data_IF_723185264818
#
_entry.id   IF_723185264818
#
_cell.length_a   1.000
_cell.length_b   1.000
_cell.length_c   1.000
_cell.angle_alpha   90.00
_cell.angle_beta   90.00
_cell.angle_gamma   90.00
#
_symmetry.space_group_name_H-M   'P 1'
#
loop_
_entity.id
_entity.type
_entity.pdbx_description
1 polymer ?
#
# COMPACT_ATOMS: atom_id res chain seq x y z
N UNK A 1 -32.55 -8.37 34.82
CA UNK A 1 -31.74 -9.09 34.15
C UNK A 1 -31.22 -7.86 32.81
N UNK A 2 -30.30 -8.00 33.12
CA UNK A 2 -29.56 -6.97 31.88
C UNK A 2 -28.72 -7.93 31.07
N UNK A 3 -29.39 -8.01 29.92
CA UNK A 3 -28.81 -8.00 28.64
C UNK A 3 -28.06 -7.28 28.35
N UNK A 4 -26.63 -7.64 28.90
CA UNK A 4 -25.10 -7.13 28.47
C UNK A 4 -24.62 -7.40 27.18
N UNK A 5 -25.82 -7.01 26.24
CA UNK A 5 -24.94 -7.32 24.70
C UNK A 5 -24.19 -6.75 24.29
N UNK A 6 -22.87 -7.73 24.90
CA UNK A 6 -21.43 -7.54 24.63
C UNK A 6 -21.58 -7.57 22.95
N UNK A 7 -21.31 -6.20 21.98
CA UNK A 7 -21.13 -5.86 20.70
C UNK A 7 -19.61 -6.93 20.56
N UNK A 8 -20.06 -8.70 19.92
CA UNK A 8 -19.20 -9.19 19.57
C UNK A 8 -17.86 -8.43 18.46
N UNK A 9 -16.92 -8.17 18.58
CA UNK A 9 -15.98 -7.76 17.79
C UNK A 9 -15.75 -8.29 16.51
N UNK A 10 -17.04 -9.60 16.80
CA UNK A 10 -17.01 -10.64 15.28
C UNK A 10 -17.50 -10.44 14.35
N UNK A 11 -18.22 -9.30 14.16
CA UNK A 11 -19.37 -8.35 13.53
C UNK A 11 -18.60 -7.51 12.46
N UNK A 12 -17.00 -7.35 12.85
CA UNK A 12 -16.17 -6.08 12.20
C UNK A 12 -15.43 -7.19 11.27
N UNK A 13 -14.98 -6.25 10.48
CA UNK A 13 -14.25 -7.16 8.73
C UNK A 13 -13.03 -7.58 9.06
N UNK A 14 -12.87 -8.88 9.09
CA UNK A 14 -11.78 -9.29 8.97
C UNK A 14 -10.99 -9.12 7.94
N UNK A 15 -9.26 -8.97 8.03
CA UNK A 15 -8.56 -9.07 6.89
C UNK A 15 -8.51 -10.29 6.73
N UNK A 16 -8.30 -10.35 4.88
CA UNK A 16 -8.28 -11.38 4.47
C UNK A 16 -6.78 -12.28 4.75
N UNK A 17 -5.80 -11.31 5.13
CA UNK A 17 -4.60 -11.88 5.48
C UNK A 17 -3.84 -10.30 6.47
N UNK A 18 -2.65 -10.78 6.94
CA UNK A 18 -1.96 -9.96 7.81
C UNK A 18 -0.33 -10.06 7.04
N UNK A 19 0.25 -8.44 6.94
CA UNK A 19 1.73 -8.89 6.23
C UNK A 19 2.35 -7.21 6.88
N UNK A 20 3.80 -6.89 6.75
CA UNK A 20 4.33 -6.07 7.09
C UNK A 20 4.55 -5.24 5.52
N UNK A 21 4.49 -3.59 5.77
CA UNK A 21 5.11 -2.90 4.60
C UNK A 21 5.74 -1.76 4.98
N UNK A 22 6.90 -1.53 4.29
CA UNK A 22 7.93 -0.61 4.17
C UNK A 22 8.02 0.02 2.89
N UNK A 23 8.05 1.21 2.32
CA UNK A 23 8.27 2.01 1.87
C UNK A 23 9.47 2.89 1.68
N UNK A 24 10.13 2.60 0.88
CA UNK A 24 11.57 3.29 0.58
C UNK A 24 11.61 4.13 0.01
N UNK A 25 12.27 5.55 -0.15
CA UNK A 25 12.41 6.49 -0.81
C UNK A 25 13.53 6.47 -1.58
N UNK A 26 13.26 6.49 -2.86
CA UNK A 26 14.99 6.77 -3.74
C UNK A 26 15.14 7.51 -4.46
N UNK A 27 16.11 8.15 -4.97
CA UNK A 27 16.39 8.93 -5.96
C UNK A 27 17.50 8.36 -6.98
N UNK A 28 16.90 8.61 -8.24
CA UNK A 28 18.43 8.16 -9.14
C UNK A 28 19.57 9.36 -8.87
N UNK A 29 20.41 9.06 -9.04
CA UNK A 29 22.02 9.58 -9.34
C UNK A 29 22.02 10.38 -10.64
N UNK A 30 22.41 11.40 -10.64
CA UNK A 30 22.26 12.50 -11.83
C UNK A 30 22.60 11.49 -13.02
N UNK A 31 23.64 10.91 -13.28
CA UNK A 31 24.01 10.01 -14.40
C UNK A 31 23.66 8.78 -14.60
N UNK A 32 22.57 8.61 -14.08
CA UNK A 32 21.50 6.88 -14.02
C UNK A 32 20.11 7.23 -14.44
N UNK A 33 20.11 6.37 -15.05
CA UNK A 33 18.75 6.56 -15.66
C UNK A 33 17.38 5.45 -15.56
N UNK A 34 16.38 4.86 -15.82
CA UNK A 34 15.50 3.92 -15.76
C UNK A 34 16.13 2.77 -16.15
N UNK A 35 16.98 2.75 -17.44
CA UNK A 35 17.54 1.67 -18.22
C UNK A 35 18.49 1.18 -17.54
N UNK A 36 19.29 2.06 -16.52
CA UNK A 36 20.19 1.52 -15.35
C UNK A 36 19.50 0.75 -14.10
N UNK A 37 18.20 1.39 -13.35
CA UNK A 37 17.47 0.75 -12.68
C UNK A 37 17.03 -0.82 -13.22
N UNK A 38 16.62 -1.02 -13.94
CA UNK A 38 16.20 -1.72 -14.92
C UNK A 38 16.74 -3.10 -15.15
N UNK A 39 18.32 -2.42 -15.96
CA UNK A 39 19.22 -3.71 -16.30
C UNK A 39 20.08 -3.71 -14.55
N UNK A 40 19.71 -3.35 -13.51
CA UNK A 40 20.29 -3.38 -12.21
C UNK A 40 19.15 -5.02 -11.64
N UNK A 41 17.83 -4.71 -11.45
CA UNK A 41 17.20 -5.52 -11.21
C UNK A 41 17.63 -6.48 -11.88
N UNK A 42 16.85 -6.59 -13.47
CA UNK A 42 16.84 -7.89 -14.00
C UNK A 42 18.19 -8.77 -13.93
N UNK A 43 19.32 -8.20 -13.69
CA UNK A 43 20.45 -8.57 -13.31
C UNK A 43 20.59 -9.69 -11.50
N UNK A 44 20.03 -9.26 -11.40
CA UNK A 44 20.52 -9.49 -9.61
C UNK A 44 18.74 -10.09 -9.62
N UNK A 45 17.75 -10.69 -10.00
CA UNK A 45 16.76 -10.59 -9.12
C UNK A 45 16.46 -12.44 -9.07
N UNK A 46 17.03 -13.26 -9.84
CA UNK A 46 17.05 -14.41 -9.45
C UNK A 46 18.21 -14.30 -8.12
N UNK A 47 18.86 -14.03 -7.80
CA UNK A 47 20.11 -13.58 -5.93
C UNK A 47 19.06 -13.25 -5.15
N UNK A 48 18.16 -12.02 -5.66
CA UNK A 48 17.28 -11.47 -4.43
C UNK A 48 15.99 -12.22 -4.03
N UNK A 49 15.25 -13.40 -5.15
CA UNK A 49 14.46 -14.57 -4.84
C UNK A 49 15.02 -15.42 -4.24
N UNK A 50 16.39 -15.62 -4.21
CA UNK A 50 16.81 -16.55 -3.45
C UNK A 50 17.12 -15.84 -1.97
N UNK A 51 17.40 -14.92 -1.58
CA UNK A 51 17.10 -14.19 -0.35
C UNK A 51 16.26 -13.92 0.40
N UNK A 52 15.15 -13.77 -0.37
CA UNK A 52 14.05 -13.11 0.56
C UNK A 52 12.91 -14.31 0.35
N UNK A 53 12.58 -15.45 -0.40
CA UNK A 53 11.88 -16.43 0.18
C UNK A 53 10.86 -15.72 -0.77
N UNK A 54 9.48 -16.59 -0.80
CA UNK A 54 8.23 -16.42 -1.70
C UNK A 54 7.53 -15.79 -0.54
N UNK A 55 8.39 -15.24 0.91
CA UNK A 55 7.47 -14.07 1.69
C UNK A 55 7.28 -13.32 1.70
N UNK A 56 8.09 -13.08 0.43
CA UNK A 56 8.09 -11.03 0.13
C UNK A 56 7.96 -11.05 -0.98
N UNK A 57 7.70 -9.67 -1.41
CA UNK A 57 6.71 -9.02 -2.81
C UNK A 57 7.76 -7.92 -2.60
N UNK A 58 8.52 -7.56 -3.81
CA UNK A 58 8.85 -6.18 -4.39
C UNK A 58 8.66 -5.76 -5.17
N UNK A 59 7.91 -4.06 -4.83
CA UNK A 59 7.36 -3.49 -6.34
C UNK A 59 8.58 -2.12 -6.05
N UNK A 60 8.51 -1.80 -7.84
CA UNK A 60 8.92 -0.30 -7.53
C UNK A 60 7.67 0.35 -8.25
N UNK A 61 7.54 1.61 -7.23
CA UNK A 61 6.45 3.07 -7.75
C UNK A 61 6.90 4.04 -8.30
N UNK A 62 6.74 3.91 -9.53
CA UNK A 62 6.69 5.54 -9.47
C UNK A 62 6.06 6.58 -9.74
N UNK A 63 5.55 8.00 -9.40
CA UNK A 63 4.52 8.61 -9.43
C UNK A 63 4.24 9.03 -10.76
N UNK A 64 2.86 8.74 -10.88
CA UNK A 64 1.66 8.61 -12.07
C UNK A 64 1.98 9.74 -12.93
N UNK A 65 1.98 11.07 -12.19
CA UNK A 65 1.86 12.27 -12.92
C UNK A 65 2.97 13.35 -12.87
N UNK A 66 4.20 12.58 -12.37
CA UNK A 66 5.59 13.62 -12.69
C UNK A 66 6.57 13.29 -13.62
N UNK A 67 6.78 13.76 -14.53
CA UNK A 67 7.53 13.77 -16.01
C UNK A 67 9.20 13.63 -15.54
N UNK A 68 9.33 14.53 -14.51
CA UNK A 68 10.94 14.29 -13.86
C UNK A 68 10.94 12.85 -13.00
N UNK A 69 11.24 11.40 -13.77
CA UNK A 69 11.27 10.28 -13.30
C UNK A 69 12.85 10.50 -12.31
N UNK A 70 13.01 11.29 -11.31
CA UNK A 70 14.56 10.52 -10.86
C UNK A 70 13.59 9.79 -9.13
N UNK A 71 12.73 10.45 -8.80
CA UNK A 71 12.09 10.03 -8.11
C UNK A 71 11.52 8.77 -7.94
N UNK A 72 11.70 7.46 -7.23
CA UNK A 72 10.55 6.26 -6.56
C UNK A 72 10.80 5.91 -5.33
N UNK A 73 9.85 4.75 -5.47
CA UNK A 73 9.67 4.06 -4.03
C UNK A 73 9.98 2.24 -4.35
N UNK A 74 10.42 1.96 -3.53
CA UNK A 74 10.87 0.61 -3.37
C UNK A 74 9.83 0.28 -2.08
N UNK A 75 8.60 -0.47 -2.82
CA UNK A 75 7.63 -1.07 -2.17
C UNK A 75 8.09 -2.57 -1.74
N UNK A 76 8.05 -2.37 0.29
CA UNK A 76 8.21 -4.38 0.39
C UNK A 76 7.35 -4.86 0.87
N UNK A 77 6.29 -5.76 0.45
CA UNK A 77 5.47 -6.64 1.64
C UNK A 77 6.05 -7.67 1.84
N UNK A 78 6.14 -8.20 3.20
CA UNK A 78 6.26 -9.24 3.60
C UNK A 78 5.40 -10.00 5.13
N UNK A 79 5.98 -11.38 4.88
CA UNK A 79 5.33 -11.87 5.96
C UNK A 79 5.60 -12.58 7.36
N UNK A 80 6.08 -11.16 7.82
CA UNK A 80 6.86 -11.25 9.07
C UNK A 80 8.23 -11.86 8.90
N UNK A 81 9.34 -11.66 7.72
CA UNK A 81 10.62 -12.24 7.81
C UNK A 81 11.61 -11.37 7.71
N UNK A 82 11.71 -10.19 9.06
CA UNK A 82 12.66 -9.18 8.99
C UNK A 82 14.28 -9.98 8.91
N UNK A 83 14.74 -10.73 8.80
CA UNK A 83 16.46 -11.41 8.67
C UNK A 83 16.12 -11.28 7.03
N UNK A 84 15.49 -12.32 6.47
CA UNK A 84 15.47 -11.73 5.12
C UNK A 84 15.48 -10.45 4.45
N UNK A 85 14.96 -10.07 4.75
CA UNK A 85 14.81 -7.86 4.36
C UNK A 85 16.13 -7.26 4.65
N UNK A 86 16.79 -7.84 5.98
CA UNK A 86 17.80 -7.05 6.15
C UNK A 86 19.29 -7.76 5.50
N UNK A 87 19.25 -8.73 5.10
CA UNK A 87 19.94 -9.54 4.39
C UNK A 87 19.65 -9.01 2.79
N UNK A 88 18.49 -9.11 2.31
CA UNK A 88 18.22 -7.97 1.19
C UNK A 88 18.81 -6.64 0.88
N UNK A 89 18.56 -5.88 2.10
CA UNK A 89 18.99 -4.63 2.15
C UNK A 89 20.62 -4.76 2.25
N UNK A 90 21.28 -5.48 2.75
CA UNK A 90 22.91 -5.95 2.88
C UNK A 90 23.40 -6.18 1.46
N UNK A 91 22.61 -6.95 1.12
CA UNK A 91 23.05 -7.29 -0.28
C UNK A 91 22.75 -6.40 -1.69
N UNK A 92 21.76 -5.72 -1.53
CA UNK A 92 21.54 -4.46 -2.85
C UNK A 92 22.38 -3.51 -2.59
N UNK A 93 23.42 -2.84 -0.80
CA UNK A 93 24.13 -2.64 -0.88
C UNK A 93 25.68 -2.70 -1.64
N UNK A 94 25.65 -4.23 -1.21
CA UNK A 94 26.79 -5.31 -1.83
C UNK A 94 27.16 -4.91 -3.72
N UNK A 95 25.83 -5.15 -3.98
CA UNK A 95 26.14 -5.40 -5.40
C UNK A 95 25.89 -4.12 -5.88
N UNK A 96 26.03 -2.99 -5.30
CA UNK A 96 26.86 -1.47 -5.69
C UNK A 96 25.43 -0.64 -5.88
N UNK A 97 24.06 -1.38 -5.22
CA UNK A 97 22.78 -0.45 -6.04
C UNK A 97 23.30 1.48 -5.91
N UNK A 98 23.72 1.74 -4.69
CA UNK A 98 24.20 3.05 -4.44
C UNK A 98 24.82 3.91 -5.74
N UNK A 99 25.59 3.12 -7.03
CA UNK A 99 26.06 3.78 -8.02
C UNK A 99 25.16 4.17 -9.06
N UNK A 100 23.67 4.02 -8.79
CA UNK A 100 22.43 4.40 -9.59
C UNK A 100 21.36 5.09 -8.81
N UNK A 101 21.31 4.48 -7.58
CA UNK A 101 20.38 5.68 -6.80
C UNK A 101 20.60 5.43 -5.21
N UNK A 102 20.31 6.71 -4.79
CA UNK A 102 20.09 6.99 -3.51
C UNK A 102 19.35 6.70 -2.50
N UNK A 103 19.17 5.74 -1.56
CA UNK A 103 17.46 5.39 -1.13
C UNK A 103 17.76 5.08 0.49
N UNK A 104 17.28 5.85 1.41
CA UNK A 104 16.72 5.62 2.98
C UNK A 104 15.95 4.35 2.86
N UNK A 105 16.91 3.22 3.74
CA UNK A 105 16.45 1.97 3.82
C UNK A 105 16.37 2.12 5.25
N UNK A 106 15.22 2.57 5.36
CA UNK A 106 14.43 2.45 7.26
C UNK A 106 13.50 0.92 7.06
N UNK A 107 13.86 0.35 7.81
CA UNK A 107 12.77 -0.67 7.72
C UNK A 107 12.10 -0.78 9.24
N UNK A 108 10.57 -0.40 8.83
CA UNK A 108 10.04 0.02 10.38
C UNK A 108 9.17 -1.62 10.50
N UNK A 109 8.93 -2.11 9.47
CA UNK A 109 7.79 -3.52 9.52
C UNK A 109 6.22 -2.89 10.28
N UNK A 110 6.15 -2.09 9.05
CA UNK A 110 4.65 -1.64 9.81
C UNK A 110 3.53 -2.57 9.46
N UNK A 111 2.50 -2.97 10.60
CA UNK A 111 1.68 -3.72 10.26
C UNK A 111 0.96 -3.26 9.29
N UNK A 112 0.64 -4.15 8.32
CA UNK A 112 -0.34 -4.43 7.18
C UNK A 112 -1.57 -5.14 7.43
N UNK A 113 -2.43 -4.64 6.94
CA UNK A 113 -3.82 -5.76 6.80
C UNK A 113 -4.64 -5.51 5.65
N UNK A 114 -5.03 -6.61 4.81
CA UNK A 114 -5.41 -6.32 3.48
C UNK A 114 -6.98 -7.03 3.46
N UNK A 115 -7.58 -5.72 3.27
CA UNK A 115 -9.06 -5.71 3.78
C UNK A 115 -9.90 -5.82 2.74
N UNK A 116 -9.84 -5.52 1.78
CA UNK A 116 -10.45 -6.08 0.39
C UNK A 116 -9.57 -6.76 -0.34
N UNK A 117 -10.02 -7.75 -1.21
CA UNK A 117 -9.06 -8.34 -2.26
C UNK A 117 -9.87 -8.54 -3.87
N UNK A 118 -9.49 -8.09 -4.77
CA UNK A 118 -9.96 -8.66 -5.59
C UNK A 118 -9.56 -9.90 -6.74
N UNK A 119 -9.98 -10.53 -7.16
CA UNK A 119 -10.00 -12.26 -7.02
C UNK A 119 -9.80 -12.35 -8.65
N UNK A 120 -10.21 -11.09 -9.39
CA UNK A 120 -10.17 -11.96 -10.98
C UNK A 120 -9.26 -11.44 -11.21
N UNK A 121 -8.64 -12.30 -12.46
CA UNK A 121 -7.26 -12.32 -12.59
C UNK A 121 -7.20 -10.71 -13.74
N UNK A 122 -6.58 -10.38 -13.25
CA UNK A 122 -5.81 -8.91 -13.91
C UNK A 122 -4.18 -9.24 -13.89
N UNK A 123 -3.45 -9.21 -15.21
CA UNK A 123 -2.31 -8.90 -15.79
C UNK A 123 -1.82 -8.03 -16.49
N UNK A 124 -1.70 -6.74 -16.30
CA UNK A 124 -1.15 -5.87 -17.06
C UNK A 124 0.30 -5.45 -16.38
N UNK A 125 0.80 -4.73 -17.20
CA UNK A 125 2.64 -4.57 -17.56
C UNK A 125 2.66 -3.61 -16.13
N UNK A 126 2.03 -3.07 -15.44
CA UNK A 126 1.91 -2.67 -13.97
C UNK A 126 0.30 -2.62 -13.67
N UNK A 127 0.20 -1.94 -12.10
CA UNK A 127 -0.85 -1.95 -11.48
C UNK A 127 -0.79 -0.47 -11.09
N UNK A 128 -2.15 0.49 -11.29
CA UNK A 128 -2.13 1.56 -10.50
C UNK A 128 -2.33 1.66 -8.90
N UNK A 129 -1.71 2.10 -8.46
CA UNK A 129 -2.23 2.41 -6.43
C UNK A 129 -1.89 3.57 -6.32
N UNK A 130 -2.51 4.08 -5.15
CA UNK A 130 -2.50 5.28 -4.62
C UNK A 130 -2.45 4.64 -2.82
N UNK A 131 -1.93 5.79 -2.57
CA UNK A 131 -1.59 6.01 -1.13
C UNK A 131 -1.95 7.14 -0.48
N UNK A 132 -2.55 7.00 0.56
CA UNK A 132 -2.79 8.20 1.37
C UNK A 132 -2.02 8.11 2.51
N UNK A 133 -1.61 9.23 3.00
CA UNK A 133 -1.09 9.59 4.29
C UNK A 133 -1.78 9.68 5.08
N UNK A 134 -2.27 9.18 6.25
CA UNK A 134 -3.48 9.84 7.29
C UNK A 134 -3.05 9.76 8.51
N UNK A 135 -3.83 10.43 9.80
CA UNK A 135 -3.37 10.77 11.02
C UNK A 135 -5.17 10.22 11.60
N UNK A 136 -4.95 9.79 12.79
CA UNK A 136 -6.52 9.90 13.46
C UNK A 136 -6.52 11.13 14.04
N UNK A 137 -7.84 11.91 14.14
CA UNK A 137 -8.29 12.41 14.54
C UNK A 137 -8.56 12.76 16.37
N UNK A 138 -8.84 13.61 16.82
CA UNK A 138 -8.62 13.71 17.99
C UNK A 138 -9.59 12.67 18.58
N UNK A 139 -9.40 12.21 20.07
CA UNK A 139 -9.64 11.02 20.22
C UNK A 139 -10.68 9.75 19.54
N UNK A 140 -9.77 9.72 18.18
CA UNK A 140 -10.69 8.65 17.23
C UNK A 140 -8.73 7.71 17.23
N UNK A 141 -9.11 6.58 17.10
CA UNK A 141 -7.99 5.20 16.63
C UNK A 141 -8.71 4.28 15.82
N UNK A 142 -7.86 3.31 15.26
CA UNK A 142 -8.19 2.46 14.55
C UNK A 142 -9.38 1.49 15.01
N UNK A 143 -9.55 1.50 16.25
CA UNK A 143 -10.92 0.60 16.82
C UNK A 143 -12.15 1.54 16.63
N UNK A 144 -12.15 2.64 16.69
CA UNK A 144 -12.98 3.43 16.24
C UNK A 144 -13.40 3.34 14.79
N UNK A 145 -12.05 3.63 14.17
CA UNK A 145 -12.01 3.67 12.59
C UNK A 145 -12.43 2.49 11.54
N UNK A 146 -12.37 0.75 12.34
CA UNK A 146 -13.08 -0.24 11.84
C UNK A 146 -14.07 -0.16 11.77
N UNK A 147 -15.27 0.83 11.78
CA UNK A 147 -16.94 0.74 12.00
C UNK A 147 -16.75 1.23 10.36
N UNK A 148 -15.99 2.41 10.25
CA UNK A 148 -16.21 3.20 9.19
C UNK A 148 -15.75 2.67 7.78
N UNK A 149 -14.39 1.80 8.02
CA UNK A 149 -13.85 0.21 6.82
C UNK A 149 -15.01 -0.60 6.56
N UNK A 150 -15.76 -0.76 7.61
CA UNK A 150 -16.70 -2.17 7.47
C UNK A 150 -17.53 -1.64 6.86
N UNK A 151 -18.15 -0.07 7.14
CA UNK A 151 -18.98 0.44 5.82
C UNK A 151 -18.83 0.49 4.32
N UNK A 152 -17.43 0.79 4.35
CA UNK A 152 -16.59 1.31 3.14
C UNK A 152 -16.69 -0.03 2.29
N UNK A 153 -16.40 -1.15 3.08
CA UNK A 153 -15.89 -2.23 2.15
C UNK A 153 -17.53 -2.90 1.89
N UNK A 154 -18.60 -2.57 2.78
CA UNK A 154 -19.83 -3.07 2.51
C UNK A 154 -20.37 -2.07 1.11
N UNK A 155 -20.11 -1.47 1.18
CA UNK A 155 -20.28 -0.19 0.34
C UNK A 155 -19.71 -0.75 -1.03
N UNK A 156 -18.29 -1.04 -1.08
CA UNK A 156 -17.64 -0.95 -2.26
C UNK A 156 -17.75 -2.36 -2.81
N UNK A 157 -18.16 -3.49 -2.24
CA UNK A 157 -18.79 -4.70 -2.23
C UNK A 157 -19.91 -4.93 -3.21
N UNK A 158 -20.77 -4.00 -3.14
CA UNK A 158 -22.08 -3.88 -4.05
C UNK A 158 -21.83 -3.53 -5.69
N UNK A 159 -20.68 -2.69 -5.73
CA UNK A 159 -20.22 -1.98 -6.87
C UNK A 159 -19.68 -2.89 -7.75
N UNK A 160 -19.06 -4.33 -7.36
CA UNK A 160 -18.18 -5.23 -8.11
C UNK A 160 -17.21 -4.33 -9.07
N UNK A 161 -16.60 -3.34 -7.87
CA UNK A 161 -15.72 -2.61 -8.59
C UNK A 161 -14.13 -3.31 -8.84
N UNK A 162 -13.29 -3.45 -10.06
CA UNK A 162 -12.08 -4.14 -9.51
C UNK A 162 -11.12 -3.26 -8.76
N UNK A 163 -11.36 -3.13 -7.49
CA UNK A 163 -10.38 -2.92 -6.45
C UNK A 163 -9.73 -3.33 -5.21
N UNK A 164 -9.07 -3.21 -4.59
CA UNK A 164 -8.08 -3.98 -3.80
C UNK A 164 -8.04 -2.77 -2.55
N UNK A 165 -7.71 -2.70 -1.20
CA UNK A 165 -7.49 -2.51 -0.32
C UNK A 165 -6.99 -2.82 0.75
N UNK A 166 -5.76 -2.37 0.81
CA UNK A 166 -4.56 -2.71 2.30
C UNK A 166 -4.59 -1.58 3.56
N UNK A 167 -4.60 -1.37 4.20
CA UNK A 167 -4.53 -0.56 5.76
C UNK A 167 -3.24 -0.81 6.43
N UNK A 168 -2.40 0.09 6.51
CA UNK A 168 -0.73 -0.01 7.22
C UNK A 168 -1.05 0.79 8.22
N UNK A 169 -1.04 0.32 9.95
CA UNK A 169 -0.85 0.84 11.12
C UNK A 169 0.80 1.24 10.79
N UNK A 170 1.29 2.68 10.99
CA UNK A 170 2.10 3.14 11.82
C UNK A 170 3.12 2.96 13.40
N UNK A 171 3.80 2.18 13.26
CA UNK A 171 4.12 1.45 14.31
C UNK A 171 4.77 2.71 15.21
N UNK A 172 5.48 4.05 14.52
CA UNK A 172 6.26 4.90 15.42
C UNK A 172 4.92 6.21 15.58
N UNK A 173 3.81 6.39 15.07
CA UNK A 173 2.91 7.28 15.48
C UNK A 173 1.75 6.97 15.40
N UNK A 174 0.84 8.21 15.74
CA UNK A 174 -1.01 7.87 15.49
C UNK A 174 -1.10 7.94 14.35
N UNK A 175 -0.38 7.69 13.38
CA UNK A 175 -0.74 7.72 11.62
C UNK A 175 -0.92 6.20 11.06
N UNK A 176 -1.58 6.15 10.21
CA UNK A 176 -1.80 4.87 9.27
C UNK A 176 -1.57 5.67 7.44
N UNK A 177 -1.13 4.62 7.21
CA UNK A 177 -1.26 4.34 5.33
C UNK A 177 -2.13 3.56 5.10
N UNK A 178 -3.64 4.59 3.83
CA UNK A 178 -4.60 3.92 3.49
C UNK A 178 -3.74 3.29 1.66
N UNK A 179 -3.80 2.22 1.36
CA UNK A 179 -3.53 1.90 0.31
C UNK A 179 -5.05 1.11 -0.67
N UNK A 180 -4.95 2.20 -1.54
CA UNK A 180 -5.85 1.88 -2.63
C UNK A 180 -4.70 1.19 -4.13
N UNK A 181 -6.22 -0.19 -4.13
CA UNK A 181 -5.19 -0.35 -6.02
C UNK A 181 -6.33 -0.61 -6.71
N UNK A 182 -5.88 -0.38 -7.66
CA UNK A 182 -7.23 -0.05 -9.20
C UNK A 182 -6.98 -1.16 -10.12
N UNK A 183 -7.26 -1.92 -10.06
CA UNK A 183 -7.30 -3.16 -11.37
C UNK A 183 -8.18 -3.04 -12.24
N UNK A 184 -8.16 -1.51 -13.38
CA UNK A 184 -8.45 -1.15 -14.31
C UNK A 184 -8.21 -0.49 -14.46
N UNK A 185 -7.70 0.27 -15.71
CA UNK A 185 -7.06 1.21 -16.32
C UNK A 185 -8.07 2.83 -16.33
N UNK A 186 -9.23 2.72 -16.28
CA UNK A 186 -10.20 3.88 -15.63
C UNK A 186 -10.40 4.19 -14.55
N UNK A 187 -9.97 3.71 -13.79
CA UNK A 187 -9.56 4.11 -11.86
C UNK A 187 -10.46 5.10 -11.87
N UNK A 188 -10.50 6.45 -12.44
CA UNK A 188 -10.16 7.56 -12.41
C UNK A 188 -12.17 7.53 -12.49
N UNK A 189 -12.33 7.50 -13.50
CA UNK A 189 -13.80 7.44 -14.04
C UNK A 189 -14.30 6.48 -12.35
N UNK A 190 -14.23 5.28 -12.13
CA UNK A 190 -14.80 4.57 -11.65
C UNK A 190 -14.80 5.37 -10.34
N UNK A 191 -13.93 5.49 -9.97
CA UNK A 191 -13.97 6.50 -8.40
C UNK A 191 -15.09 7.56 -8.49
N UNK A 192 -15.06 8.47 -9.83
CA UNK A 192 -15.96 9.39 -9.41
C UNK A 192 -17.43 9.15 -9.37
N UNK A 193 -17.97 8.30 -10.48
CA UNK A 193 -18.95 7.54 -11.18
C UNK A 193 -19.76 7.04 -9.38
N UNK A 194 -18.67 5.68 -8.61
CA UNK A 194 -19.37 5.28 -7.54
C UNK A 194 -19.11 5.50 -5.84
N UNK A 195 -17.85 6.72 -5.96
CA UNK A 195 -17.48 6.82 -4.96
C UNK A 195 -17.66 8.96 -4.67
N UNK A 196 -17.13 9.26 -5.77
CA UNK A 196 -17.30 10.70 -5.38
C UNK A 196 -19.19 11.43 -5.52
N UNK A 197 -19.40 10.63 -6.57
CA UNK A 197 -21.30 11.25 -6.73
C UNK A 197 -22.21 10.30 -5.89
N UNK A 198 -21.73 9.05 -5.41
CA UNK A 198 -22.56 8.43 -4.49
C UNK A 198 -23.40 8.99 -3.81
N UNK A 199 -24.67 9.16 -3.54
CA UNK A 199 -25.36 9.37 -2.23
C UNK A 199 -24.75 8.47 -0.86
N UNK A 200 -24.75 7.43 -0.34
CA UNK A 200 -24.24 6.39 0.11
C UNK A 200 -23.12 6.61 0.82
N UNK A 201 -22.17 6.90 -0.47
CA UNK A 201 -20.86 7.06 -0.33
C UNK A 201 -20.39 8.48 0.18
N UNK A 202 -21.04 10.04 0.24
CA UNK A 202 -21.53 10.79 0.87
C UNK A 202 -21.35 10.63 2.42
N UNK A 203 -22.29 9.88 2.92
CA UNK A 203 -22.27 9.83 4.40
C UNK A 203 -20.96 8.95 4.95
N UNK A 204 -20.51 7.54 4.15
CA UNK A 204 -19.49 7.58 4.49
C UNK A 204 -18.02 8.21 4.46
N UNK A 205 -17.56 9.35 3.76
CA UNK A 205 -16.75 9.93 3.74
C UNK A 205 -16.72 10.71 4.66
N UNK A 206 -18.08 11.18 4.89
CA UNK A 206 -18.52 12.31 6.52
C UNK A 206 -17.46 11.70 7.55
N UNK A 207 -17.93 10.02 7.76
CA UNK A 207 -17.33 9.56 8.70
C UNK A 207 -15.85 9.27 8.81
N UNK A 208 -15.35 9.22 7.45
CA UNK A 208 -13.75 9.30 7.08
C UNK A 208 -13.09 10.57 7.96
N UNK A 209 -13.88 11.63 7.84
CA UNK A 209 -13.18 13.26 7.92
C UNK A 209 -13.51 13.08 9.38
N UNK A 210 -14.15 12.67 10.01
CA UNK A 210 -14.84 12.27 11.34
C UNK A 210 -13.54 11.84 11.95
N UNK A 211 -13.08 10.29 11.36
CA UNK A 211 -12.24 9.45 12.58
C UNK A 211 -11.13 10.08 11.96
N UNK A 212 -10.30 10.55 10.47
CA UNK A 212 -9.16 10.84 10.40
C UNK A 212 -8.91 11.84 9.56
N UNK A 213 -7.97 12.29 8.79
CA UNK A 213 -7.21 13.13 8.13
C UNK A 213 -6.23 12.67 7.62
N UNK A 214 -6.37 12.77 6.00
CA UNK A 214 -5.27 12.60 5.45
C UNK A 214 -4.49 13.67 4.36
N UNK A 215 -3.33 14.23 4.82
CA UNK A 215 -2.58 14.83 4.63
C UNK A 215 -1.83 14.72 3.17
N UNK A 216 -1.71 13.32 2.35
CA UNK A 216 -1.24 13.60 1.23
C UNK A 216 -1.71 12.21 0.67
N UNK A 217 -1.73 12.41 -0.44
CA UNK A 217 -2.75 11.50 -1.69
C UNK A 217 -1.73 11.15 -2.73
N UNK A 218 -1.06 10.57 -3.16
CA UNK A 218 -0.09 10.34 -4.55
C UNK A 218 -0.67 8.78 -4.84
N UNK A 219 -0.86 9.09 -6.82
CA UNK A 219 -1.08 7.88 -7.31
C UNK A 219 0.15 7.53 -8.30
N UNK A 220 0.58 6.32 -8.09
CA UNK A 220 1.71 5.61 -8.28
C UNK A 220 1.58 4.40 -9.79
N UNK A 221 2.40 4.18 -10.57
CA UNK A 221 2.24 3.06 -11.51
C UNK A 221 3.69 1.69 -10.73
N UNK A 222 2.74 0.47 -10.01
CA UNK A 222 3.14 -0.20 -8.98
C UNK A 222 3.71 -1.38 -9.95
N UNK A 223 5.52 -1.42 -10.54
CA UNK A 223 5.99 -2.62 -10.97
C UNK A 223 6.35 -3.25 -9.94
N UNK A 224 6.02 -4.83 -10.26
CA UNK A 224 5.96 -6.07 -9.36
C UNK A 224 7.44 -6.82 -10.18
N UNK A 225 8.36 -6.64 -9.30
CA UNK A 225 9.84 -7.25 -9.72
C UNK A 225 9.82 -8.99 -9.14
N UNK A 226 8.98 -8.86 -7.79
CA UNK A 226 8.89 -10.50 -7.62
C UNK A 226 8.00 -10.38 -6.37
#
# INVERSE_FOLDING_TARGET
>A
KDNNDEIKLSSLIQPNFTFTYDLIECELNENSSLLDLEFFFSKNVNKYKLIISNAVELSILFPEKNTNVSEFIIAIESNNNYESLKTFVDQIQIDKFNNIAVCEFIINQNNGFNILEYNKSFNPDYTLIEILTCEYNQDFNYGSFQITIARFINYIKKLDIPYSLSYVQNKSNNGFIWINTFHDENYEKILIDNWIEGEEALEIKDEFIENASCIESNVYKSYQLF
#
